data_IF_801520010614
#
_entry.id   IF_801520010614
#
_cell.length_a   1.000
_cell.length_b   1.000
_cell.length_c   1.000
_cell.angle_alpha   90.00
_cell.angle_beta   90.00
_cell.angle_gamma   90.00
#
_symmetry.space_group_name_H-M   'P 1'
#
loop_
_entity.id
_entity.type
_entity.pdbx_description
1 polymer ?
#
# COMPACT_ATOMS: atom_id res chain seq x y z
N UNK A 1 0.68 -6.69 9.38
CA UNK A 1 0.79 -8.16 9.10
C UNK A 1 0.07 -9.32 8.52
N UNK A 2 -0.70 -9.78 9.90
CA UNK A 2 -1.40 -10.85 10.26
C UNK A 2 -3.01 -10.27 9.87
N UNK A 3 -3.69 -8.58 9.92
CA UNK A 3 -4.61 -8.29 9.34
C UNK A 3 -4.43 -8.47 7.84
N UNK A 4 -3.68 -8.02 7.43
CA UNK A 4 -4.01 -7.78 5.99
C UNK A 4 -4.03 -9.60 5.00
N UNK A 5 -3.37 -10.48 5.64
CA UNK A 5 -3.34 -11.84 5.68
C UNK A 5 -4.52 -12.16 5.98
N UNK A 6 -5.44 -11.67 7.08
CA UNK A 6 -6.55 -12.60 7.17
C UNK A 6 -7.84 -11.97 6.51
N UNK A 7 -7.45 -10.53 6.33
CA UNK A 7 -8.53 -9.83 6.06
C UNK A 7 -8.79 -10.44 4.24
N UNK A 8 -7.75 -11.38 3.56
CA UNK A 8 -7.47 -11.37 2.37
C UNK A 8 -8.14 -13.06 2.38
N UNK A 9 -7.99 -14.05 3.24
CA UNK A 9 -8.21 -14.82 3.50
C UNK A 9 -9.61 -14.99 3.79
N UNK A 10 -10.08 -14.11 4.79
CA UNK A 10 -11.74 -13.90 5.06
C UNK A 10 -12.68 -13.45 3.78
N UNK A 11 -12.06 -12.47 2.76
CA UNK A 11 -12.66 -12.42 1.93
C UNK A 11 -12.35 -12.88 0.79
N UNK A 12 -11.63 -13.75 0.60
CA UNK A 12 -11.20 -14.82 -0.13
C UNK A 12 -12.48 -15.76 -0.31
N UNK A 13 -12.78 -16.34 1.15
CA UNK A 13 -13.64 -17.86 1.43
C UNK A 13 -14.89 -16.94 1.03
N UNK A 14 -15.35 -15.83 1.70
CA UNK A 14 -16.58 -15.32 1.37
C UNK A 14 -17.54 -14.76 0.30
N UNK A 15 -16.39 -13.85 -0.58
CA UNK A 15 -16.53 -13.41 -1.62
C UNK A 15 -15.93 -13.84 -3.01
N UNK A 16 -14.67 -14.13 -2.91
CA UNK A 16 -14.00 -14.09 -3.88
C UNK A 16 -12.65 -14.93 -3.71
N UNK A 17 -12.81 -15.90 -4.13
CA UNK A 17 -11.71 -16.91 -4.16
C UNK A 17 -10.29 -17.08 -4.80
N UNK A 18 -10.68 -15.64 -5.63
CA UNK A 18 -9.13 -15.41 -6.60
C UNK A 18 -8.24 -14.75 -5.43
N UNK A 19 -9.08 -13.71 -4.47
CA UNK A 19 -8.54 -13.38 -3.35
C UNK A 19 -6.78 -13.76 -2.35
N UNK A 20 -7.36 -15.24 -2.42
CA UNK A 20 -6.39 -16.16 -1.86
C UNK A 20 -5.09 -16.19 -2.28
N UNK A 21 -4.80 -16.29 -3.21
CA UNK A 21 -3.10 -16.18 -3.84
C UNK A 21 -2.68 -14.83 -3.02
N UNK A 22 -3.15 -13.62 -3.00
CA UNK A 22 -2.88 -12.11 -2.82
C UNK A 22 -2.90 -12.29 -1.22
N UNK A 23 -3.36 -13.16 -0.49
CA UNK A 23 -2.76 -13.34 0.61
C UNK A 23 -1.44 -13.23 0.93
N UNK A 24 -0.46 -13.13 0.92
CA UNK A 24 1.05 -13.63 0.56
C UNK A 24 1.55 -11.94 0.04
N UNK A 25 1.06 -11.47 -1.12
CA UNK A 25 0.88 -10.18 -0.97
C UNK A 25 1.12 -9.07 -0.29
N UNK A 26 0.11 -9.24 0.53
CA UNK A 26 -0.55 -8.54 1.48
C UNK A 26 0.32 -9.00 2.67
N UNK A 27 0.35 -10.12 3.11
CA UNK A 27 1.67 -10.24 3.91
C UNK A 27 2.86 -9.51 4.00
N UNK A 28 3.21 -9.70 2.74
CA UNK A 28 5.03 -9.55 2.50
C UNK A 28 4.63 -7.39 2.51
N UNK A 29 3.43 -7.29 2.12
CA UNK A 29 3.45 -5.61 2.00
C UNK A 29 3.28 -5.03 3.43
N UNK A 30 2.76 -6.00 4.57
CA UNK A 30 2.22 -5.60 5.67
C UNK A 30 3.74 -5.66 6.73
N UNK A 31 4.83 -6.91 6.47
CA UNK A 31 5.97 -7.17 6.78
C UNK A 31 7.41 -5.75 6.30
N UNK A 32 6.71 -5.63 4.98
CA UNK A 32 7.61 -4.45 4.28
C UNK A 32 7.11 -2.83 5.74
N UNK A 33 5.76 -2.51 5.47
CA UNK A 33 5.61 -1.56 6.26
C UNK A 33 5.56 -1.31 7.53
N UNK A 34 6.09 -2.90 8.54
CA UNK A 34 5.97 -3.11 9.24
C UNK A 34 8.23 -2.65 9.85
N UNK A 35 8.68 -3.14 9.00
CA UNK A 35 10.18 -2.87 9.00
C UNK A 35 10.52 -1.56 9.05
N UNK A 36 9.92 -0.97 7.85
CA UNK A 36 9.87 0.56 7.88
C UNK A 36 9.25 1.76 9.03
N UNK A 37 8.39 1.33 9.38
CA UNK A 37 8.16 1.65 11.34
C UNK A 37 8.72 1.31 12.18
N UNK A 38 9.41 0.50 12.29
CA UNK A 38 10.24 0.02 12.88
C UNK A 38 11.62 0.98 13.11
N UNK A 39 12.14 0.90 11.63
CA UNK A 39 13.31 1.72 11.39
C UNK A 39 12.92 3.36 11.31
N UNK A 40 11.92 4.12 12.12
CA UNK A 40 11.59 5.20 12.18
C UNK A 40 11.68 5.97 11.07
N UNK A 41 11.54 5.27 9.85
CA UNK A 41 11.42 6.03 8.63
C UNK A 41 10.39 6.35 7.75
N UNK A 42 9.42 7.19 7.34
CA UNK A 42 10.18 8.66 6.78
C UNK A 42 9.96 10.04 8.11
N UNK A 43 11.35 9.94 8.74
CA UNK A 43 11.92 11.42 9.38
C UNK A 43 11.35 12.80 9.14
N UNK A 44 10.14 12.58 8.60
CA UNK A 44 9.19 13.96 8.00
C UNK A 44 10.12 14.17 6.75
N UNK A 45 10.98 13.73 5.67
CA UNK A 45 11.23 14.37 4.89
C UNK A 45 10.70 13.92 3.41
N UNK A 46 10.02 14.77 3.09
CA UNK A 46 9.40 14.35 1.93
C UNK A 46 9.99 13.22 0.79
N UNK A 47 11.05 13.25 0.47
CA UNK A 47 11.74 12.15 -0.27
C UNK A 47 12.15 10.95 -0.12
N UNK A 48 12.37 11.04 1.56
CA UNK A 48 12.41 9.58 2.26
C UNK A 48 10.76 8.70 2.19
N UNK A 49 9.96 9.60 2.14
CA UNK A 49 8.24 9.18 1.85
C UNK A 49 8.12 8.61 0.41
N UNK A 50 8.87 9.39 -0.35
CA UNK A 50 8.62 9.13 -1.85
C UNK A 50 9.58 7.72 -2.46
N UNK A 51 10.82 7.60 -1.66
CA UNK A 51 11.73 6.52 -1.86
C UNK A 51 10.73 5.27 -1.12
N UNK A 52 10.46 5.30 0.38
CA UNK A 52 9.49 4.37 1.43
C UNK A 52 8.48 4.29 -0.25
N UNK A 53 7.44 4.72 -0.64
CA UNK A 53 5.96 4.49 -1.48
C UNK A 53 6.83 3.75 -2.37
N UNK A 54 7.87 3.93 -3.52
CA UNK A 54 8.60 3.33 -4.43
C UNK A 54 9.07 1.91 -3.95
N UNK A 55 9.68 1.84 -3.16
CA UNK A 55 10.43 0.32 -2.48
C UNK A 55 8.94 -0.44 -2.30
N UNK A 56 8.11 -0.10 -1.09
CA UNK A 56 6.69 -0.73 -1.15
C UNK A 56 6.28 -1.13 -2.39
N UNK A 57 5.97 -0.05 -3.54
CA UNK A 57 5.41 -0.55 -5.11
C UNK A 57 6.21 -1.63 -5.02
N UNK A 58 7.20 -1.11 -5.59
CA UNK A 58 8.10 -2.34 -6.30
C UNK A 58 8.04 -3.80 -5.41
N UNK A 59 7.78 -3.62 -3.80
CA UNK A 59 7.84 -5.13 -3.49
C UNK A 59 6.38 -5.73 -4.04
N UNK A 60 5.33 -5.14 -3.83
CA UNK A 60 4.56 -5.65 -4.24
C UNK A 60 4.18 -6.11 -5.53
N UNK A 61 4.33 -5.10 -6.28
CA UNK A 61 4.77 -5.54 -8.04
C UNK A 61 5.15 -6.90 -7.93
N UNK A 62 6.49 -7.27 -7.52
CA UNK A 62 7.40 -8.21 -7.81
C UNK A 62 6.90 -9.49 -6.64
N UNK A 63 5.61 -9.28 -6.15
CA UNK A 63 4.88 -10.38 -5.38
C UNK A 63 3.78 -11.02 -6.07
N UNK A 64 3.26 -9.46 -6.91
CA UNK A 64 1.92 -9.76 -7.25
C UNK A 64 2.04 -10.25 -8.73
N UNK A 65 2.95 -9.62 -9.98
CA UNK A 65 2.72 -10.41 -10.89
C UNK A 65 3.05 -11.42 -11.37
N UNK A 66 3.59 -12.51 -10.94
CA UNK A 66 3.90 -13.92 -10.90
C UNK A 66 2.33 -14.39 -10.21
N UNK A 67 2.05 -13.90 -9.48
CA UNK A 67 0.18 -14.35 -8.89
C UNK A 67 -0.42 -14.32 -10.16
N UNK A 68 -0.54 -12.92 -10.38
CA UNK A 68 -1.41 -12.40 -11.51
C UNK A 68 -0.69 -13.30 -12.91
N UNK A 69 0.33 -13.62 -13.37
CA UNK A 69 0.72 -14.49 -14.65
C UNK A 69 0.34 -15.54 -14.49
N UNK A 70 0.86 -16.74 -13.51
CA UNK A 70 0.62 -17.85 -13.14
C UNK A 70 -0.42 -18.35 -13.06
N UNK A 71 -1.07 -17.63 -11.94
CA UNK A 71 -2.54 -18.18 -11.48
C UNK A 71 -3.65 -17.89 -12.08
N UNK A 72 -3.60 -16.41 -12.92
CA UNK A 72 -4.52 -15.88 -13.81
C UNK A 72 -4.56 -15.31 -15.06
N UNK A 73 -3.38 -16.44 -15.76
CA UNK A 73 -3.10 -15.76 -16.98
C UNK A 73 -3.15 -14.19 -17.26
N UNK A 74 -2.95 -13.12 -16.23
CA UNK A 74 -2.93 -11.76 -16.50
C UNK A 74 -4.32 -11.29 -16.23
N UNK A 75 -5.51 -12.27 -15.78
CA UNK A 75 -6.86 -11.84 -15.97
C UNK A 75 -7.33 -12.56 -14.54
N UNK A 76 -6.66 -11.34 -13.04
CA UNK A 76 -7.51 -12.04 -11.62
C UNK A 76 -8.62 -11.58 -11.41
N UNK A 77 -9.39 -11.05 -12.27
CA UNK A 77 -11.06 -10.52 -11.76
C UNK A 77 -10.89 -9.41 -10.89
N UNK A 78 -9.92 -8.86 -11.08
CA UNK A 78 -10.09 -7.66 -10.48
C UNK A 78 -10.23 -6.22 -11.25
N UNK A 79 -11.56 -5.77 -11.20
CA UNK A 79 -11.91 -4.80 -11.47
C UNK A 79 -11.23 -4.26 -13.09
N UNK A 80 -11.28 -2.70 -12.95
CA UNK A 80 -10.28 -2.17 -14.04
C UNK A 80 -9.02 -2.57 -14.38
N UNK A 81 -8.15 -3.20 -13.75
CA UNK A 81 -7.22 -3.54 -13.93
C UNK A 81 -6.70 -4.40 -15.49
N UNK A 82 -8.04 -5.93 -14.37
CA UNK A 82 -8.34 -6.80 -15.59
C UNK A 82 -8.88 -6.67 -16.72
N UNK A 83 -9.44 -5.84 -17.11
CA UNK A 83 -9.87 -5.69 -17.91
C UNK A 83 -9.24 -4.62 -19.36
N UNK A 84 -8.28 -3.89 -18.44
CA UNK A 84 -6.94 -3.09 -19.35
C UNK A 84 -6.03 -4.67 -19.80
N UNK A 85 -5.94 -5.29 -18.90
CA UNK A 85 -4.84 -6.22 -19.10
C UNK A 85 -5.46 -7.26 -20.62
N UNK A 86 -6.93 -7.72 -20.35
CA UNK A 86 -7.26 -8.44 -21.32
C UNK A 86 -7.26 -7.45 -22.41
N UNK A 87 -7.94 -6.60 -22.68
CA UNK A 87 -8.18 -6.08 -23.86
C UNK A 87 -6.34 -5.91 -24.92
N UNK A 88 -5.59 -5.17 -24.21
CA UNK A 88 -4.15 -5.08 -24.32
C UNK A 88 -3.23 -6.26 -24.72
N UNK A 89 -3.99 -7.51 -24.24
CA UNK A 89 -3.19 -8.77 -24.75
C UNK A 89 -4.28 -9.22 -25.64
N UNK A 90 -5.26 -8.79 -26.09
CA UNK A 90 -5.90 -9.25 -27.20
C UNK A 90 -5.62 -8.44 -28.12
N UNK A 91 -4.98 -7.16 -28.37
CA UNK A 91 -4.08 -6.30 -29.09
C UNK A 91 -2.94 -7.31 -29.53
N UNK A 92 -2.47 -7.77 -29.16
CA UNK A 92 -1.02 -9.08 -29.37
C UNK A 92 -0.34 -8.77 -28.30
N UNK A 93 0.01 -7.39 -27.10
CA UNK A 93 0.75 -7.24 -26.36
C UNK A 93 1.65 -8.84 -25.40
N UNK A 94 3.06 -8.43 -25.39
CA UNK A 94 2.74 -9.35 -23.72
C UNK A 94 2.56 -9.75 -22.82
N UNK A 95 2.15 -10.40 -22.41
CA UNK A 95 1.47 -10.90 -21.26
C UNK A 95 2.44 -10.32 -19.84
N UNK A 96 3.55 -10.61 -19.74
CA UNK A 96 4.42 -9.81 -19.10
C UNK A 96 4.80 -8.38 -18.66
N UNK A 97 4.64 -7.44 -19.49
CA UNK A 97 4.97 -6.38 -19.73
C UNK A 97 3.89 -5.70 -19.81
N UNK A 98 2.21 -6.28 -20.39
CA UNK A 98 1.17 -5.56 -20.04
C UNK A 98 0.69 -5.69 -18.85
N UNK A 99 0.98 -6.96 -17.86
CA UNK A 99 0.34 -6.86 -16.13
C UNK A 99 1.63 -6.14 -15.23
N UNK A 100 2.59 -6.18 -15.78
CA UNK A 100 3.58 -5.12 -15.31
C UNK A 100 3.61 -3.64 -15.41
N UNK A 101 3.39 -3.19 -16.33
CA UNK A 101 2.73 -1.60 -17.04
C UNK A 101 1.47 -1.14 -16.22
N UNK A 102 0.79 -2.29 -16.20
CA UNK A 102 -1.09 -1.64 -15.86
C UNK A 102 -0.68 -1.83 -14.13
N UNK A 103 -0.40 -3.10 -13.37
CA UNK A 103 -0.57 -3.08 -12.15
C UNK A 103 0.35 -2.14 -12.00
N UNK A 104 1.75 -2.02 -12.14
CA UNK A 104 2.67 -1.12 -11.75
C UNK A 104 1.89 0.51 -11.94
N UNK A 105 1.30 0.47 -12.72
CA UNK A 105 0.48 2.26 -12.70
C UNK A 105 -0.27 2.17 -12.06
N UNK A 106 -1.64 0.78 -11.81
CA UNK A 106 -2.55 1.12 -10.86
C UNK A 106 -1.83 1.05 -9.29
N UNK A 107 -1.14 0.39 -9.00
CA UNK A 107 -0.68 0.26 -7.38
C UNK A 107 0.10 1.37 -7.22
N UNK A 108 1.04 2.00 -8.12
CA UNK A 108 1.65 3.42 -7.52
C UNK A 108 0.73 4.47 -7.40
N UNK A 109 -0.54 4.59 -7.61
CA UNK A 109 -1.54 5.37 -7.78
C UNK A 109 -2.31 4.92 -6.35
N UNK A 110 -2.54 3.72 -5.96
CA UNK A 110 -3.13 3.74 -5.12
C UNK A 110 -2.25 3.82 -3.74
N UNK A 111 -1.09 3.61 -3.92
CA UNK A 111 -0.43 4.11 -2.54
C UNK A 111 0.19 5.39 -2.57
N UNK A 112 0.22 6.16 -3.19
CA UNK A 112 -0.35 7.54 -3.42
C UNK A 112 -1.58 8.11 -2.76
N UNK A 113 -2.59 7.40 -2.92
CA UNK A 113 -3.98 8.06 -1.99
C UNK A 113 -3.95 7.44 -0.97
N UNK A 114 -3.31 6.24 -0.68
CA UNK A 114 -3.56 5.20 0.64
C UNK A 114 -3.14 6.38 1.31
N UNK A 115 -1.78 6.57 1.04
CA UNK A 115 -1.05 7.47 2.08
C UNK A 115 -1.28 8.81 2.31
N UNK A 116 -1.84 9.23 1.57
CA UNK A 116 -2.77 10.71 1.50
C UNK A 116 -3.65 10.37 2.68
N UNK A 117 -4.45 9.46 2.36
CA UNK A 117 -5.64 9.29 3.28
C UNK A 117 -5.16 8.70 4.47
N UNK A 118 -4.47 8.27 4.66
CA UNK A 118 -3.87 8.04 6.28
C UNK A 118 -2.84 8.80 7.10
N UNK A 119 -2.11 9.88 5.92
CA UNK A 119 -2.08 11.22 6.35
C UNK A 119 -3.05 11.98 6.95
N UNK A 120 -4.14 12.50 6.29
CA UNK A 120 -5.61 13.05 6.57
C UNK A 120 -6.06 12.64 8.09
N UNK A 121 -6.47 10.95 7.97
CA UNK A 121 -6.51 10.37 9.66
C UNK A 121 -5.69 10.55 10.12
N UNK A 122 -4.44 10.21 10.03
CA UNK A 122 -3.58 10.70 11.23
C UNK A 122 -3.74 12.17 11.58
N UNK A 123 -4.25 13.11 11.05
CA UNK A 123 -4.10 14.42 11.56
C UNK A 123 -5.38 14.81 12.65
N UNK A 124 -7.09 13.93 11.96
CA UNK A 124 -7.82 13.99 12.70
C UNK A 124 -8.02 13.01 14.16
N UNK A 125 -6.99 12.56 14.47
CA UNK A 125 -6.51 11.34 15.69
C UNK A 125 -6.95 12.51 16.84
N UNK A 126 -7.19 12.25 17.76
CA UNK A 126 -6.73 13.50 19.36
C UNK A 126 -5.58 12.51 19.58
N UNK A 127 -4.29 13.73 19.64
CA UNK A 127 -3.22 13.34 20.47
C UNK A 127 -3.03 12.53 21.59
N UNK A 128 -4.43 12.67 22.49
CA UNK A 128 -4.49 11.33 23.46
C UNK A 128 -4.71 9.72 23.08
N UNK A 129 -5.12 9.33 21.64
CA UNK A 129 -5.36 8.46 21.49
C UNK A 129 -3.39 7.96 20.88
N UNK A 130 -2.99 9.13 19.95
CA UNK A 130 -1.88 8.62 19.61
C UNK A 130 -0.53 8.10 20.39
N UNK A 131 -0.69 9.04 21.61
CA UNK A 131 0.17 8.59 22.77
C UNK A 131 0.47 7.06 22.61
N UNK A 132 -1.02 6.20 23.02
CA UNK A 132 -0.86 4.86 22.90
C UNK A 132 -0.24 3.78 21.98
N UNK A 133 -0.18 4.67 20.58
CA UNK A 133 0.85 4.15 19.86
C UNK A 133 2.44 3.70 19.84
N UNK A 134 3.22 2.90 19.77
CA UNK A 134 4.47 3.22 19.88
C UNK A 134 5.40 4.39 18.98
N UNK A 135 4.60 4.39 17.71
CA UNK A 135 5.13 5.69 16.67
C UNK A 135 4.39 6.92 16.88
N UNK A 136 3.27 6.57 17.71
CA UNK A 136 2.17 8.41 18.29
C UNK A 136 3.38 9.42 18.44
N UNK A 137 4.05 9.38 19.32
CA UNK A 137 4.97 10.36 19.62
C UNK A 137 5.78 11.31 18.76
N UNK A 138 6.23 10.76 17.61
CA UNK A 138 6.69 11.41 16.48
C UNK A 138 6.05 12.45 15.84
N UNK A 139 4.51 11.92 15.92
CA UNK A 139 3.29 13.41 15.52
C UNK A 139 3.07 14.22 16.46
N UNK A 140 3.40 13.76 17.47
CA UNK A 140 2.91 14.92 18.92
C UNK A 140 3.99 16.30 18.85
N UNK A 141 5.02 15.32 18.80
CA UNK A 141 6.72 16.40 18.76
C UNK A 141 6.54 17.56 17.44
N UNK A 142 5.77 16.92 16.16
CA UNK A 142 5.46 17.92 15.11
C UNK A 142 4.54 19.23 15.62
N UNK A 143 3.88 18.27 16.34
CA UNK A 143 2.12 19.40 16.44
C UNK A 143 2.49 20.38 17.50
N UNK A 144 3.42 20.19 18.64
CA UNK A 144 3.73 20.96 19.74
C UNK A 144 4.36 22.02 19.05
N UNK A 145 5.53 21.71 18.18
CA UNK A 145 6.01 22.99 17.44
C UNK A 145 5.38 24.21 17.01
N UNK A 146 4.09 23.72 16.06
CA UNK A 146 3.35 24.47 15.19
C UNK A 146 2.28 25.47 16.28
N UNK A 147 2.19 24.38 17.21
CA UNK A 147 1.16 25.29 18.73
C UNK A 147 2.09 26.61 19.04
N UNK A 148 3.43 26.43 19.40
CA UNK A 148 3.88 26.61 20.67
C UNK A 148 4.55 28.22 19.23
N UNK A 149 4.53 27.98 17.90
CA UNK A 149 4.97 29.14 17.06
C UNK A 149 3.85 29.84 17.26
N UNK A 150 2.11 29.49 16.80
CA UNK A 150 1.14 30.25 16.90
C UNK A 150 0.80 31.02 18.05
N UNK A 151 1.69 30.81 19.21
CA UNK A 151 1.09 31.58 20.78
C UNK A 151 2.30 32.34 21.09
N UNK A 152 3.60 32.66 19.84
CA UNK A 152 4.21 33.99 20.06
C UNK A 152 4.53 34.77 18.88
N UNK A 153 3.28 35.17 18.38
CA UNK A 153 2.61 36.14 17.67
C UNK A 153 1.97 36.53 17.94
#
# INVERSE_FOLDING_TARGET
MLTGVLTNVLTGIIRNPTLLPYAITNGCTGLMAGLFARAQWPNGKFWKVALMLLIMSVGTICTSAPISVFAYGGISGNGGSSVAIAGLVAAGANIWKTVLSVDGIVTVFDRIVSHILCYLIILVIPQRTLIKYSCGEQWIRKNKKAVVEDDEE
#
